data_IF_592490595223
#
_entry.id   IF_592490595223
#
_cell.length_a   1.000
_cell.length_b   1.000
_cell.length_c   1.000
_cell.angle_alpha   90.00
_cell.angle_beta   90.00
_cell.angle_gamma   90.00
#
_symmetry.space_group_name_H-M   'P 1'
#
loop_
_entity.id
_entity.type
_entity.pdbx_description
1 polymer ?
#
# COMPACT_ATOMS: atom_id res chain seq x y z
N UNK A 1 18.12 20.74 -21.01
CA UNK A 1 18.44 19.90 -20.16
C UNK A 1 17.16 19.57 -19.43
N UNK A 2 16.21 18.60 -19.79
CA UNK A 2 15.07 18.22 -19.06
C UNK A 2 14.50 18.03 -17.94
N UNK A 3 14.71 18.70 -17.27
CA UNK A 3 13.86 18.93 -15.54
C UNK A 3 12.94 17.82 -16.04
N UNK A 4 13.01 16.23 -15.67
CA UNK A 4 11.98 16.14 -15.23
C UNK A 4 11.69 16.01 -14.49
N UNK A 5 10.09 16.78 -13.83
CA UNK A 5 9.47 16.89 -12.73
C UNK A 5 8.64 15.46 -12.61
N UNK A 6 9.59 14.75 -11.83
CA UNK A 6 9.45 13.62 -11.46
C UNK A 6 7.93 13.80 -10.29
N UNK A 7 7.10 13.45 -10.62
CA UNK A 7 6.05 14.07 -9.46
C UNK A 7 5.96 12.47 -8.83
N UNK A 8 6.36 12.95 -7.36
CA UNK A 8 6.77 11.83 -6.29
C UNK A 8 5.35 10.83 -6.41
N UNK A 9 5.29 9.73 -6.74
CA UNK A 9 4.81 8.75 -6.80
C UNK A 9 4.25 8.18 -5.08
N UNK A 10 3.64 9.10 -4.08
CA UNK A 10 3.04 9.18 -2.90
C UNK A 10 2.53 7.80 -2.69
N UNK A 11 2.81 6.36 -2.47
CA UNK A 11 1.90 5.60 -1.92
C UNK A 11 0.87 5.97 -1.10
N UNK A 12 -0.42 5.04 -1.43
CA UNK A 12 -1.64 5.02 -0.39
C UNK A 12 -1.06 4.24 0.73
N UNK A 13 -1.41 3.97 1.82
CA UNK A 13 -1.11 3.46 2.41
C UNK A 13 -2.46 3.10 3.54
N UNK A 14 -2.96 2.15 3.78
CA UNK A 14 -4.92 1.74 3.94
C UNK A 14 -4.25 1.16 5.45
N UNK A 15 -5.19 1.65 6.21
CA UNK A 15 -5.20 1.43 7.66
C UNK A 15 -6.21 0.05 7.73
N UNK A 16 -6.19 -1.42 8.10
CA UNK A 16 -7.27 -2.49 7.99
C UNK A 16 -6.73 -3.13 9.77
N UNK A 17 -7.66 -4.07 9.64
CA UNK A 17 -8.11 -4.67 10.97
C UNK A 17 -6.50 -4.94 11.82
N UNK A 18 -5.69 -6.11 10.48
CA UNK A 18 -4.73 -6.66 10.75
C UNK A 18 -3.85 -5.39 10.19
N UNK A 19 -3.46 -4.45 10.47
CA UNK A 19 -2.69 -3.30 10.35
C UNK A 19 -2.50 -2.66 8.99
N UNK A 20 -1.03 -1.87 8.56
CA UNK A 20 -1.34 -1.16 7.43
C UNK A 20 -0.55 -1.92 6.37
N UNK A 21 -1.50 -1.74 5.50
CA UNK A 21 -1.51 -2.36 3.82
C UNK A 21 -1.04 -1.22 2.62
N UNK A 22 -0.94 -1.75 1.63
CA UNK A 22 -0.35 -0.99 0.47
C UNK A 22 -1.19 -2.00 -0.99
N UNK A 23 -1.86 -1.54 -1.50
CA UNK A 23 -2.19 -2.43 -2.68
C UNK A 23 -1.45 -2.74 -3.79
N UNK A 24 -2.31 -4.11 -4.16
CA UNK A 24 -0.98 -4.19 -5.48
C UNK A 24 -1.02 -3.38 -6.43
N UNK A 25 -2.28 -2.59 -6.66
CA UNK A 25 -2.42 -1.39 -7.76
C UNK A 25 -1.51 -0.03 -7.65
N UNK A 26 -1.85 0.32 -6.40
CA UNK A 26 -0.58 1.18 -5.64
C UNK A 26 0.81 1.22 -6.33
N UNK A 27 0.86 -0.37 -5.39
CA UNK A 27 2.48 -0.83 -6.38
C UNK A 27 2.76 -0.52 -7.81
N UNK A 28 1.56 -1.26 -8.62
CA UNK A 28 1.54 -1.32 -9.95
C UNK A 28 1.98 0.25 -10.78
N UNK A 29 1.04 1.04 -10.03
CA UNK A 29 1.65 2.50 -10.35
C UNK A 29 2.69 3.48 -9.96
N UNK A 30 2.86 3.15 -8.72
CA UNK A 30 4.41 3.68 -8.84
C UNK A 30 5.68 2.74 -9.04
N UNK A 31 5.45 1.84 -9.43
CA UNK A 31 6.46 1.43 -9.89
C UNK A 31 6.27 1.06 -11.46
N UNK A 32 5.37 1.76 -12.39
CA UNK A 32 5.30 1.71 -13.57
C UNK A 32 4.84 0.74 -14.52
N UNK A 33 4.46 -0.51 -14.08
CA UNK A 33 4.30 -1.59 -14.63
C UNK A 33 2.49 -1.49 -14.65
N UNK A 34 2.10 -2.71 -15.25
CA UNK A 34 0.55 -2.98 -15.66
C UNK A 34 0.16 -3.77 -13.79
N UNK A 35 -1.07 -3.68 -13.64
CA UNK A 35 -1.14 -3.86 -12.75
C UNK A 35 -1.01 -5.97 -12.69
N UNK A 36 -1.52 -6.15 -13.38
CA UNK A 36 -1.43 -8.18 -13.46
C UNK A 36 0.22 -8.07 -13.58
N UNK A 37 1.16 -7.46 -13.67
CA UNK A 37 2.59 -7.79 -13.80
C UNK A 37 2.86 -8.15 -12.42
N UNK A 38 2.10 -7.25 -11.63
CA UNK A 38 2.39 -7.52 -9.74
C UNK A 38 1.24 -8.38 -9.54
N UNK A 39 0.15 -8.64 -9.76
CA UNK A 39 -0.31 -9.67 -9.29
C UNK A 39 0.53 -10.96 -9.60
N UNK A 40 0.98 -11.14 -10.78
CA UNK A 40 2.03 -12.44 -11.36
C UNK A 40 2.90 -12.28 -10.50
N UNK A 41 3.48 -11.26 -10.02
CA UNK A 41 4.89 -11.64 -9.13
C UNK A 41 4.24 -11.97 -7.62
N UNK A 42 3.13 -11.92 -7.29
CA UNK A 42 2.33 -12.10 -5.75
C UNK A 42 2.47 -13.51 -5.93
N UNK A 43 1.45 -13.96 -7.02
CA UNK A 43 1.29 -15.52 -7.24
C UNK A 43 2.62 -16.00 -7.26
N UNK A 44 3.62 -15.71 -8.19
CA UNK A 44 4.76 -16.43 -8.17
C UNK A 44 5.41 -16.54 -6.56
N UNK A 45 5.58 -15.97 -6.10
CA UNK A 45 6.40 -15.81 -4.73
C UNK A 45 5.27 -15.75 -3.60
N UNK A 46 4.32 -16.88 -3.63
CA UNK A 46 3.14 -16.90 -2.54
C UNK A 46 3.54 -16.92 -1.37
N UNK A 47 4.41 -18.29 -1.55
CA UNK A 47 4.80 -19.23 -0.47
C UNK A 47 5.97 -18.38 0.36
N UNK A 48 6.82 -17.46 -0.30
CA UNK A 48 7.37 -16.85 0.55
C UNK A 48 6.96 -15.29 0.97
N UNK A 49 5.70 -15.07 0.61
CA UNK A 49 5.55 -13.94 0.71
C UNK A 49 4.62 -13.96 1.69
N UNK A 50 3.81 -15.67 1.74
CA UNK A 50 2.39 -16.19 3.08
C UNK A 50 3.51 -16.21 4.27
N UNK A 51 4.82 -16.42 4.22
CA UNK A 51 5.47 -16.64 5.72
C UNK A 51 5.76 -15.27 6.39
N UNK A 52 5.47 -13.91 5.45
CA UNK A 52 5.24 -12.75 6.29
C UNK A 52 3.88 -12.19 6.50
N UNK A 53 3.18 -13.15 6.79
CA UNK A 53 1.76 -12.83 7.20
C UNK A 53 0.74 -13.46 5.94
N UNK A 54 -0.94 -14.00 6.21
CA UNK A 54 -1.48 -14.42 5.06
C UNK A 54 -1.86 -12.77 4.00
N UNK A 55 -1.64 -13.18 2.78
CA UNK A 55 -1.78 -12.43 1.83
C UNK A 55 -3.27 -12.49 1.65
N UNK A 56 -4.15 -11.42 1.93
CA UNK A 56 -5.54 -11.05 1.22
C UNK A 56 -5.74 -10.27 -0.25
N UNK A 57 -6.73 -10.66 -0.79
CA UNK A 57 -7.16 -9.95 -1.88
C UNK A 57 -8.86 -9.68 -1.87
N UNK A 58 -8.80 -8.55 -2.27
CA UNK A 58 -10.21 -8.26 -2.48
C UNK A 58 -10.92 -7.94 -4.09
N UNK A 59 -12.14 -8.06 -4.42
CA UNK A 59 -12.58 -7.62 -5.85
C UNK A 59 -13.09 -6.42 -5.44
N UNK A 60 -12.46 -5.42 -6.04
CA UNK A 60 -12.40 -4.14 -6.79
C UNK A 60 -13.59 -3.68 -7.71
N UNK A 61 -13.97 -2.79 -6.95
CA UNK A 61 -14.98 -2.18 -9.16
C UNK A 61 -14.58 -1.52 -9.81
N UNK A 62 -14.42 -2.42 -10.67
CA UNK A 62 -13.78 -1.52 -12.46
C UNK A 62 -13.71 -0.43 -12.77
N UNK A 63 -12.90 0.50 -13.15
CA UNK A 63 -13.17 1.91 -13.80
C UNK A 63 -14.57 2.13 -14.05
N UNK A 64 -15.39 2.88 -13.94
CA UNK A 64 -15.82 4.10 -14.36
C UNK A 64 -16.19 3.68 -15.94
N UNK A 65 -17.02 3.00 -16.89
CA UNK A 65 -16.84 3.40 -18.11
C UNK A 65 -17.43 5.15 -18.31
N UNK A 66 -16.74 5.51 -19.35
CA UNK A 66 -17.95 6.95 -20.17
C UNK A 66 -19.01 6.69 -20.75
N UNK A 67 -19.47 5.10 -20.61
CA UNK A 67 -21.19 4.82 -21.46
C UNK A 67 -21.61 4.81 -20.55
N UNK A 68 -21.66 4.87 -19.13
CA UNK A 68 -22.22 4.49 -17.79
C UNK A 68 -21.94 2.90 -17.60
N UNK A 69 -22.04 2.13 -16.12
CA UNK A 69 -21.36 1.07 -15.75
C UNK A 69 -20.06 0.81 -15.11
N UNK A 70 -20.26 0.47 -14.39
CA UNK A 70 -18.31 0.24 -12.90
C UNK A 70 -17.87 -1.13 -14.51
N UNK A 71 -16.81 -1.04 -14.46
CA UNK A 71 -16.10 -1.96 -15.31
C UNK A 71 -15.71 -3.69 -14.53
N UNK A 72 -15.20 -4.42 -15.20
CA UNK A 72 -14.89 -5.55 -14.46
C UNK A 72 -14.75 -5.35 -13.31
N UNK A 73 -15.14 -6.15 -11.71
CA UNK A 73 -14.38 -6.57 -10.21
C UNK A 73 -12.95 -6.74 -10.77
N UNK A 74 -11.95 -6.08 -10.33
CA UNK A 74 -10.67 -6.27 -10.64
C UNK A 74 -10.04 -7.16 -9.17
N UNK A 75 -9.33 -7.95 -9.28
CA UNK A 75 -8.58 -8.55 -7.94
C UNK A 75 -7.60 -7.84 -7.85
N UNK A 76 -7.25 -7.48 -6.26
CA UNK A 76 -6.35 -6.57 -5.74
C UNK A 76 -5.79 -7.28 -4.76
N UNK A 77 -4.74 -7.17 -4.49
CA UNK A 77 -3.94 -8.22 -3.29
C UNK A 77 -3.68 -7.10 -2.49
N UNK A 78 -3.72 -7.34 -1.29
CA UNK A 78 -3.53 -6.39 -0.27
C UNK A 78 -2.03 -6.96 0.70
N UNK A 79 -1.30 -5.78 1.04
CA UNK A 79 0.45 -6.09 0.98
C UNK A 79 0.39 -5.58 2.64
N UNK A 80 0.97 -6.31 3.74
CA UNK A 80 1.38 -5.29 4.69
C UNK A 80 3.05 -4.90 4.15
N UNK A 81 3.50 -4.00 5.09
CA UNK A 81 4.83 -3.72 4.94
C UNK A 81 5.93 -4.74 4.41
N UNK A 82 6.42 -5.97 5.42
CA UNK A 82 6.96 -7.01 4.83
C UNK A 82 6.90 -7.56 3.60
N UNK A 83 5.65 -7.67 3.15
CA UNK A 83 5.40 -8.42 2.07
C UNK A 83 5.23 -7.23 0.95
N UNK A 84 5.13 -6.27 1.08
CA UNK A 84 5.36 -5.53 0.18
C UNK A 84 6.68 -5.11 -0.42
N UNK A 85 7.75 -5.16 0.59
CA UNK A 85 9.20 -4.80 0.63
C UNK A 85 9.48 -6.24 0.12
N UNK A 86 9.28 -7.08 0.08
CA UNK A 86 9.77 -8.44 -0.31
C UNK A 86 9.36 -8.31 -1.75
N UNK A 87 8.65 -8.54 -2.14
CA UNK A 87 8.09 -7.71 -3.69
C UNK A 87 8.57 -7.13 -4.28
N UNK A 88 8.51 -5.87 -3.52
CA UNK A 88 9.51 -4.55 -4.22
C UNK A 88 11.26 -5.50 -4.63
N UNK A 89 11.58 -6.35 -3.94
CA UNK A 89 13.23 -6.79 -4.09
C UNK A 89 12.77 -7.79 -5.09
N UNK A 90 11.99 -8.38 -5.99
CA UNK A 90 11.54 -9.10 -7.03
C UNK A 90 11.94 -8.57 -8.49
N UNK A 91 11.08 -6.83 -8.10
CA UNK A 91 11.24 -5.87 -9.46
C UNK A 91 12.55 -5.29 -9.84
N UNK A 92 12.56 -5.31 -11.18
CA UNK A 92 13.81 -4.57 -11.96
C UNK A 92 14.30 -3.20 -11.35
N UNK A 93 15.18 -2.71 -10.84
CA UNK A 93 15.85 -1.58 -10.23
C UNK A 93 15.92 -0.61 -11.54
N UNK A 94 14.26 0.24 -11.58
CA UNK A 94 14.62 1.05 -12.79
C UNK A 94 14.64 2.52 -11.28
N UNK A 95 15.00 3.35 -11.90
CA UNK A 95 15.02 5.00 -11.51
C UNK A 95 13.63 5.33 -10.69
N UNK A 96 12.25 4.75 -11.74
CA UNK A 96 11.59 5.10 -10.68
C UNK A 96 10.86 4.08 -9.58
N UNK A 97 11.15 2.52 -10.33
CA UNK A 97 11.08 1.86 -9.04
C UNK A 97 12.24 2.33 -7.43
N UNK A 98 13.21 2.50 -7.75
CA UNK A 98 14.03 3.14 -6.48
C UNK A 98 13.38 4.03 -5.95
N UNK A 99 12.46 5.01 -6.77
CA UNK A 99 12.34 6.44 -6.01
C UNK A 99 11.06 5.58 -5.56
N UNK A 100 10.28 5.24 -6.00
CA UNK A 100 9.10 4.66 -5.63
C UNK A 100 9.20 3.18 -4.27
N UNK A 101 10.11 3.03 -3.85
CA UNK A 101 10.79 2.12 -2.56
C UNK A 101 11.29 2.68 -1.50
N UNK A 102 11.48 3.97 -1.74
CA UNK A 102 12.23 4.95 -0.78
C UNK A 102 10.75 5.64 -0.32
N UNK A 103 9.80 5.78 -1.26
CA UNK A 103 8.22 6.38 -1.05
C UNK A 103 7.62 5.67 -0.17
N UNK A 104 7.47 4.08 -0.64
CA UNK A 104 6.87 3.25 -0.03
C UNK A 104 7.45 3.06 1.58
N UNK A 105 8.61 2.62 2.13
CA UNK A 105 9.17 2.74 3.33
C UNK A 105 8.93 3.63 3.89
N UNK A 106 9.23 5.03 3.51
CA UNK A 106 8.81 6.26 3.97
C UNK A 106 7.17 6.32 4.33
N UNK A 107 6.52 6.73 3.55
CA UNK A 107 4.93 6.21 4.42
C UNK A 107 4.27 5.23 4.94
N UNK A 108 5.11 3.77 4.85
CA UNK A 108 4.61 3.05 6.50
C UNK A 108 5.06 3.39 7.49
N UNK A 109 6.71 4.27 7.29
CA UNK A 109 7.03 4.94 8.50
C UNK A 109 6.17 5.98 9.21
N UNK A 110 5.75 6.26 8.07
CA UNK A 110 4.96 7.77 8.74
C UNK A 110 3.67 7.45 9.37
N UNK A 111 2.76 6.84 8.33
CA UNK A 111 1.99 6.38 9.16
C UNK A 111 1.83 5.45 10.29
N UNK A 112 2.59 4.54 10.77
CA UNK A 112 2.74 4.12 11.51
C UNK A 112 3.17 4.60 13.15
N UNK A 113 3.75 5.62 12.93
CA UNK A 113 3.96 6.82 13.65
C UNK A 113 3.03 7.85 14.00
N UNK A 114 2.27 8.07 12.80
CA UNK A 114 0.75 8.23 13.04
C UNK A 114 0.17 8.09 13.98
N UNK A 115 -0.17 6.77 13.78
CA UNK A 115 -1.01 5.77 14.67
C UNK A 115 -0.65 5.52 15.86
N UNK A 116 0.67 5.25 16.65
CA UNK A 116 1.45 5.01 17.87
C UNK A 116 1.28 6.65 18.19
N UNK A 117 0.98 7.54 17.49
CA UNK A 117 1.05 9.35 18.18
C UNK A 117 -0.17 9.10 19.13
N UNK A 118 0.38 9.97 20.19
CA UNK A 118 -0.72 10.17 21.52
C UNK A 118 -2.08 10.56 21.57
N UNK A 119 -1.60 11.78 20.80
CA UNK A 119 -2.56 12.60 20.03
C UNK A 119 -3.50 11.93 19.30
N UNK A 120 -3.08 11.10 17.93
CA UNK A 120 -3.89 10.68 17.62
C UNK A 120 -4.60 9.14 18.02
N UNK A 121 -4.16 8.65 19.11
CA UNK A 121 -5.22 8.05 20.09
C UNK A 121 -6.12 8.67 20.79
N UNK A 122 -5.81 9.73 21.48
CA UNK A 122 -6.38 10.67 22.28
C UNK A 122 -7.85 11.04 21.26
N UNK A 123 -7.42 11.36 20.00
CA UNK A 123 -8.76 11.35 18.96
C UNK A 123 -9.26 10.65 18.40
N UNK A 124 -8.71 9.41 18.51
CA UNK A 124 -9.57 7.46 17.86
C UNK A 124 -10.50 7.60 19.25
N UNK A 125 -10.03 7.15 20.17
CA UNK A 125 -10.39 6.63 21.42
C UNK A 125 -10.69 7.41 22.89
N UNK A 126 -11.20 8.41 22.48
CA UNK A 126 -11.55 9.66 23.30
C UNK A 126 -10.60 9.17 25.00
N UNK A 127 -9.47 9.03 24.91
CA UNK A 127 -8.29 8.77 26.30
C UNK A 127 -7.61 10.02 26.52
N UNK A 128 -8.13 10.44 27.63
CA UNK A 128 -7.16 11.71 27.95
C UNK A 128 -5.71 11.33 28.29
N UNK A 129 -4.73 12.46 28.02
CA UNK A 129 -3.50 12.91 28.26
C UNK A 129 -2.73 11.50 28.82
N UNK A 130 -4.04 11.28 30.27
CA UNK A 130 -3.25 10.60 31.81
C UNK A 130 -3.68 8.83 31.45
N UNK A 131 -4.48 8.79 30.49
CA UNK A 131 -4.53 7.56 30.17
C UNK A 131 -5.78 7.21 30.76
N UNK A 132 -6.85 7.97 31.26
CA UNK A 132 -8.25 7.43 31.70
C UNK A 132 -9.71 8.01 30.14
N UNK A 133 -10.53 7.10 30.32
CA UNK A 133 -11.29 7.39 29.57
C UNK A 133 -12.07 8.36 29.85
N UNK A 134 -12.68 9.48 29.67
CA UNK A 134 -13.35 10.40 29.54
C UNK A 134 -15.11 10.22 29.62
N UNK A 135 -16.12 9.36 30.87
CA UNK A 135 -16.78 9.40 31.31
C UNK A 135 -18.24 9.91 30.40
#
# INVERSE_FOLDING_TARGET
>A
MKVIMTTAIVPTIENHTNGLIVTSETIAQGAGVEHRAVLQLVDKYRDEIDTLGQTAFEMRSGEIRNQGGTGRPVRTALLNEPQSSLLMMFMRNTAQVVAFKLALVTAFYQMRNLIESPIVQEALFGMDHDGFMLG
#
